data_IF_008490529838
#
_entry.id   IF_008490529838
#
_cell.length_a   1.000
_cell.length_b   1.000
_cell.length_c   1.000
_cell.angle_alpha   90.00
_cell.angle_beta   90.00
_cell.angle_gamma   90.00
#
_symmetry.space_group_name_H-M   'P 1'
#
loop_
_entity.id
_entity.type
_entity.pdbx_description
1 polymer ?
#
# COMPACT_ATOMS: atom_id res chain seq x y z
N UNK A 1 -7.94 -16.35 -2.45
CA UNK A 1 -7.48 -15.84 -1.22
C UNK A 1 -5.76 -16.09 -1.43
N UNK A 2 -5.31 -14.86 -2.59
CA UNK A 2 -3.68 -14.85 -2.26
C UNK A 2 -3.23 -14.08 -1.56
N UNK A 3 -2.08 -14.87 -0.89
CA UNK A 3 -1.07 -14.28 0.23
C UNK A 3 -0.07 -13.82 -0.21
N UNK A 4 0.12 -12.27 -0.34
CA UNK A 4 1.33 -10.93 -0.47
C UNK A 4 2.32 -10.86 0.91
N UNK A 5 3.57 -10.86 0.55
CA UNK A 5 4.48 -10.98 1.51
C UNK A 5 5.07 -9.58 1.08
N UNK A 6 5.33 -8.49 1.72
CA UNK A 6 6.02 -7.41 1.93
C UNK A 6 6.85 -6.91 3.34
N UNK A 7 8.12 -6.66 2.12
CA UNK A 7 9.41 -5.89 3.00
C UNK A 7 9.43 -4.44 2.61
N UNK A 8 9.23 -3.98 3.66
CA UNK A 8 10.17 -2.41 3.95
C UNK A 8 11.02 -1.98 4.21
N UNK A 9 12.05 -1.40 3.31
CA UNK A 9 13.49 -1.17 4.10
C UNK A 9 13.35 0.88 3.81
N UNK A 10 13.61 0.70 5.02
CA UNK A 10 14.01 2.43 5.71
C UNK A 10 15.69 2.91 5.53
N UNK A 11 15.57 3.58 5.14
CA UNK A 11 17.29 4.48 5.30
C UNK A 11 16.95 5.34 6.13
N UNK A 12 18.84 5.22 6.88
CA UNK A 12 18.79 5.83 8.26
C UNK A 12 19.46 7.42 8.03
N UNK A 13 18.92 8.05 6.98
CA UNK A 13 19.01 9.53 7.30
C UNK A 13 17.63 10.51 8.02
N UNK A 14 18.18 11.47 8.58
CA UNK A 14 17.19 12.55 8.80
C UNK A 14 15.85 12.66 8.31
N UNK A 15 14.88 12.82 8.72
CA UNK A 15 13.47 13.25 8.54
C UNK A 15 12.99 13.85 6.98
N UNK A 16 13.38 13.33 5.95
CA UNK A 16 13.08 13.49 4.82
C UNK A 16 12.67 11.83 4.40
N UNK A 17 11.19 11.48 4.85
CA UNK A 17 10.66 10.55 3.99
C UNK A 17 10.71 10.20 2.63
N UNK A 18 11.42 9.77 2.60
CA UNK A 18 11.54 9.98 0.55
C UNK A 18 11.99 8.30 0.42
N UNK A 19 11.03 8.29 -0.67
CA UNK A 19 10.74 6.97 -1.30
C UNK A 19 10.83 5.58 -0.51
N UNK A 20 9.25 5.18 -1.07
CA UNK A 20 8.63 4.19 -0.52
C UNK A 20 8.20 3.42 -1.79
N UNK A 21 9.07 2.04 -1.80
CA UNK A 21 9.35 1.13 -2.79
C UNK A 21 8.24 -0.17 -2.75
N UNK A 22 7.55 -0.90 -3.45
CA UNK A 22 7.22 -2.11 -2.90
C UNK A 22 7.60 -3.18 -3.91
N UNK A 23 7.89 -4.35 -3.15
CA UNK A 23 7.70 -5.45 -4.13
C UNK A 23 7.28 -6.56 -4.02
N UNK A 24 6.50 -6.77 -4.93
CA UNK A 24 4.93 -7.80 -4.42
C UNK A 24 5.03 -9.37 -5.08
N UNK A 25 5.04 -10.37 -4.56
CA UNK A 25 5.52 -11.55 -4.35
C UNK A 25 3.87 -12.38 -4.54
N UNK A 26 4.03 -13.39 -6.26
CA UNK A 26 3.51 -14.55 -6.15
C UNK A 26 3.87 -15.53 -5.66
N UNK A 27 3.19 -16.16 -4.19
CA UNK A 27 3.74 -17.52 -3.64
C UNK A 27 2.96 -19.05 -4.23
N UNK A 28 3.45 -19.13 -4.93
CA UNK A 28 3.29 -20.96 -5.53
C UNK A 28 3.39 -21.77 -3.35
N UNK A 29 2.11 -22.08 -3.10
CA UNK A 29 2.48 -22.80 -1.88
C UNK A 29 2.75 -24.18 -2.16
N UNK A 30 2.51 -24.98 -3.38
CA UNK A 30 2.76 -26.19 -4.00
C UNK A 30 3.97 -26.77 -4.04
N UNK A 31 5.04 -25.71 -4.90
CA UNK A 31 6.19 -25.51 -5.32
C UNK A 31 7.20 -24.96 -3.76
N UNK A 32 6.91 -24.35 -2.93
CA UNK A 32 7.23 -23.69 -1.55
C UNK A 32 8.29 -22.32 -2.44
N UNK A 33 7.74 -21.64 -3.49
CA UNK A 33 8.42 -20.48 -4.56
C UNK A 33 7.86 -19.58 -4.19
N UNK A 34 8.62 -18.34 -4.41
CA UNK A 34 8.23 -17.14 -4.79
C UNK A 34 8.81 -16.39 -5.93
N UNK A 35 7.61 -15.60 -6.36
CA UNK A 35 8.01 -15.32 -7.90
C UNK A 35 7.82 -13.39 -8.24
N UNK A 36 8.96 -12.90 -8.30
CA UNK A 36 8.33 -11.08 -8.02
C UNK A 36 7.70 -10.84 -9.48
N UNK A 37 6.49 -10.11 -8.63
CA UNK A 37 5.46 -9.57 -10.30
C UNK A 37 5.33 -7.99 -10.16
N UNK A 38 5.05 -7.64 -11.09
CA UNK A 38 5.24 -5.69 -11.52
C UNK A 38 3.56 -5.76 -12.10
N UNK A 39 3.12 -6.46 -12.02
CA UNK A 39 1.62 -6.66 -12.35
C UNK A 39 0.22 -7.14 -11.71
N UNK A 40 -0.51 -7.04 -11.11
CA UNK A 40 -2.11 -7.08 -10.14
C UNK A 40 -2.99 -8.00 -11.04
N UNK A 41 -2.90 -7.46 -12.53
CA UNK A 41 -4.31 -7.17 -13.30
C UNK A 41 -4.88 -6.26 -12.84
N UNK A 42 -6.19 -6.59 -12.80
CA UNK A 42 -7.69 -5.80 -12.33
C UNK A 42 -7.76 -5.91 -10.98
N UNK A 43 -6.66 -6.52 -10.25
CA UNK A 43 -7.00 -6.30 -8.76
C UNK A 43 -6.09 -5.05 -8.37
N UNK A 44 -6.03 -5.04 -6.92
CA UNK A 44 -5.35 -3.98 -6.28
C UNK A 44 -5.19 -4.33 -4.95
N UNK A 45 -4.17 -3.36 -4.35
CA UNK A 45 -3.96 -4.25 -2.74
C UNK A 45 -3.86 -2.62 -1.68
N UNK A 46 -4.67 -2.93 -0.85
CA UNK A 46 -4.33 -1.90 0.19
C UNK A 46 -3.42 -2.59 1.46
N UNK A 47 -2.41 -1.82 1.99
CA UNK A 47 -1.60 -1.89 2.86
C UNK A 47 -1.83 -0.93 4.13
N UNK A 48 -1.59 -1.51 5.40
CA UNK A 48 -1.89 -0.36 6.52
C UNK A 48 -1.34 -1.32 7.60
N UNK A 49 -0.81 -0.37 8.52
CA UNK A 49 0.23 -1.45 10.30
C UNK A 49 -0.74 -2.43 10.50
N UNK A 50 -1.71 -2.80 9.76
CA UNK A 50 -2.94 -4.19 10.44
C UNK A 50 -2.99 -5.26 9.59
N UNK A 51 -1.96 -4.90 8.36
CA UNK A 51 -1.30 -6.19 7.47
C UNK A 51 -2.56 -5.74 5.87
N UNK A 52 -2.19 -6.46 4.73
CA UNK A 52 -2.87 -5.81 3.44
C UNK A 52 -3.60 -6.86 3.36
N UNK A 53 -4.37 -6.67 2.21
CA UNK A 53 -6.17 -6.81 1.86
C UNK A 53 -5.75 -6.66 0.11
N UNK A 54 -6.26 -7.49 -0.81
CA UNK A 54 -6.06 -7.43 -2.06
C UNK A 54 -7.95 -7.27 -2.88
N UNK A 55 -8.50 -6.13 -3.67
CA UNK A 55 -9.48 -6.49 -3.87
C UNK A 55 -9.64 -6.35 -5.49
N UNK A 56 -10.65 -6.70 -6.17
CA UNK A 56 -10.90 -6.57 -7.51
C UNK A 56 -11.27 -5.81 -8.08
N UNK A 57 -10.68 -4.55 -8.86
CA UNK A 57 -10.90 -3.54 -8.93
C UNK A 57 -12.16 -2.82 -9.98
N UNK A 58 -12.55 -3.99 -10.75
CA UNK A 58 -13.46 -3.61 -11.63
C UNK A 58 -14.65 -3.41 -11.21
N UNK A 59 -14.94 -3.70 -9.82
CA UNK A 59 -15.81 -3.59 -8.93
C UNK A 59 -16.03 -2.61 -8.35
N UNK A 60 -14.67 -1.33 -8.27
CA UNK A 60 -15.50 -0.06 -7.70
C UNK A 60 -14.95 0.64 -9.07
N UNK A 61 -15.22 0.79 -9.97
CA UNK A 61 -14.77 1.06 -11.69
C UNK A 61 -15.06 2.71 -11.44
N UNK A 62 -13.62 3.73 -11.65
CA UNK A 62 -13.43 4.90 -11.50
C UNK A 62 -13.31 5.47 -10.22
N UNK A 63 -13.23 4.64 -8.74
CA UNK A 63 -13.31 5.18 -7.79
C UNK A 63 -11.46 4.63 -7.47
N UNK A 64 -11.33 3.46 -7.86
CA UNK A 64 -9.76 2.37 -7.89
C UNK A 64 -9.36 2.34 -8.94
N UNK A 65 -8.49 2.00 -8.91
CA UNK A 65 -7.26 2.14 -10.15
C UNK A 65 -6.66 0.42 -10.00
N UNK A 66 -6.75 0.05 -11.22
CA UNK A 66 -6.08 -1.37 -10.95
C UNK A 66 -4.56 -1.28 -11.17
N UNK A 67 -3.99 -2.43 -11.01
CA UNK A 67 -2.63 -2.18 -10.40
C UNK A 67 -1.70 -1.55 -9.16
N UNK A 68 -2.30 -0.97 -8.32
CA UNK A 68 -2.37 -0.18 -7.67
C UNK A 68 -1.83 -0.77 -5.93
N UNK A 69 -1.24 -0.24 -5.24
CA UNK A 69 -0.87 -0.49 -4.21
C UNK A 69 -1.46 0.93 -3.35
N UNK A 70 -2.10 0.71 -2.94
CA UNK A 70 -3.12 2.22 -1.53
C UNK A 70 -2.24 1.97 -0.38
N UNK A 71 -1.44 2.44 0.33
CA UNK A 71 -1.13 2.49 1.91
C UNK A 71 -1.43 3.56 2.51
N UNK A 72 -1.70 3.31 4.22
CA UNK A 72 -1.66 4.46 5.38
C UNK A 72 -0.27 4.48 5.74
N UNK A 73 -0.38 5.46 6.40
CA UNK A 73 0.81 5.64 7.80
C UNK A 73 0.69 4.56 8.44
N UNK A 74 2.27 4.54 8.77
CA UNK A 74 2.94 3.40 9.84
C UNK A 74 3.16 3.69 11.09
N UNK A 75 3.27 4.89 11.26
CA UNK A 75 3.77 5.86 12.56
C UNK A 75 2.53 6.04 13.30
N UNK A 76 2.51 4.85 14.47
CA UNK A 76 1.64 4.95 15.27
C UNK A 76 1.27 6.05 16.22
N UNK A 77 2.54 5.76 16.46
CA UNK A 77 2.89 6.73 18.03
C UNK A 77 2.93 8.55 18.31
N UNK A 78 3.57 8.69 17.14
CA UNK A 78 3.66 10.32 16.74
C UNK A 78 2.38 11.20 16.32
N UNK A 79 1.45 10.06 15.94
CA UNK A 79 0.56 10.78 14.60
C UNK A 79 -0.47 10.82 15.76
N UNK A 80 -0.78 10.46 17.15
CA UNK A 80 -1.70 11.41 17.99
C UNK A 80 -1.11 13.08 18.47
N UNK A 81 0.00 13.29 17.99
CA UNK A 81 0.15 14.45 18.46
C UNK A 81 0.93 15.64 17.87
N UNK A 82 0.17 14.92 16.07
CA UNK A 82 0.20 16.36 15.15
C UNK A 82 -0.93 16.60 14.56
N UNK A 83 -1.33 17.90 14.10
CA UNK A 83 -2.31 18.34 13.69
C UNK A 83 -3.16 17.35 12.70
N UNK A 84 -4.04 16.87 12.61
CA UNK A 84 -4.80 16.27 11.53
C UNK A 84 -4.34 14.19 11.57
N UNK A 85 -4.10 13.73 12.92
CA UNK A 85 -3.75 12.70 13.67
C UNK A 85 -2.56 12.08 12.39
N UNK A 86 -1.95 12.83 12.35
CA UNK A 86 -0.57 12.41 11.13
C UNK A 86 -1.23 12.19 9.79
N UNK A 87 -0.22 11.38 9.25
CA UNK A 87 -1.08 10.47 7.15
C UNK A 87 0.05 11.44 6.41
N UNK A 88 1.02 11.76 6.81
CA UNK A 88 2.01 12.31 5.85
C UNK A 88 2.61 10.83 4.88
N UNK A 89 2.44 10.07 5.23
CA UNK A 89 3.16 8.82 4.22
C UNK A 89 1.76 8.14 3.83
N UNK A 90 0.65 8.59 3.62
CA UNK A 90 -0.18 8.46 2.93
C UNK A 90 -0.57 8.07 1.08
N UNK A 91 -0.38 7.48 0.72
CA UNK A 91 -0.19 7.39 -0.57
C UNK A 91 -0.89 6.37 -1.45
N UNK A 92 -0.86 5.92 -2.88
CA UNK A 92 -0.68 5.34 -3.76
C UNK A 92 0.69 4.67 -4.41
N UNK A 93 0.71 3.73 -4.64
CA UNK A 93 1.80 3.32 -5.54
C UNK A 93 1.62 2.26 -6.96
N UNK A 94 2.24 2.72 -8.26
CA UNK A 94 1.57 2.28 -9.00
C UNK A 94 2.45 0.81 -9.48
N UNK A 95 2.51 0.19 -9.46
CA UNK A 95 3.28 -1.42 -9.77
C UNK A 95 4.06 -1.20 -10.45
N UNK A 96 3.70 -0.81 -11.87
CA UNK A 96 3.90 -1.11 -13.00
C UNK A 96 5.06 0.11 -13.50
N UNK A 97 4.71 1.33 -13.38
CA UNK A 97 5.87 2.40 -13.47
C UNK A 97 6.41 2.45 -11.93
N UNK A 98 6.15 1.93 -10.80
CA UNK A 98 7.27 1.57 -9.80
C UNK A 98 7.03 3.35 -9.15
N UNK A 99 6.14 3.83 -9.07
CA UNK A 99 5.83 5.41 -8.49
C UNK A 99 5.04 5.52 -7.25
N UNK A 100 5.75 6.47 -6.31
CA UNK A 100 4.63 6.50 -5.44
C UNK A 100 3.74 7.71 -5.73
N UNK A 101 3.24 8.26 -5.28
CA UNK A 101 2.37 9.42 -5.00
C UNK A 101 1.73 9.59 -3.92
N UNK A 102 2.01 10.93 -2.88
CA UNK A 102 1.67 11.05 -1.57
C UNK A 102 0.28 11.63 -1.68
N UNK A 103 -0.52 11.40 -1.05
CA UNK A 103 -2.10 12.25 -0.85
C UNK A 103 -1.77 13.66 0.13
N UNK A 104 -0.25 13.90 0.45
CA UNK A 104 -0.21 15.37 1.28
C UNK A 104 -1.38 15.92 2.30
N UNK A 105 -2.20 14.56 2.35
CA UNK A 105 -3.51 14.82 3.19
C UNK A 105 -3.75 13.74 4.12
N UNK A 106 -4.84 14.26 5.04
CA UNK A 106 -5.21 13.00 5.81
C UNK A 106 -6.00 12.37 4.69
N UNK A 107 -5.87 10.41 4.22
CA UNK A 107 -7.25 10.18 3.56
C UNK A 107 -8.07 9.69 4.64
N UNK A 108 -9.55 9.67 4.83
CA UNK A 108 -10.47 9.33 5.62
C UNK A 108 -11.12 8.76 4.66
N UNK A 109 -10.42 7.19 4.84
CA UNK A 109 -11.42 5.87 4.18
C UNK A 109 -13.07 6.10 5.01
N UNK A 110 -13.96 6.44 4.75
CA UNK A 110 -14.88 6.07 5.20
C UNK A 110 -15.11 4.95 4.95
N UNK A 111 -15.22 4.24 6.00
CA UNK A 111 -15.57 2.23 6.28
C UNK A 111 -17.14 2.60 5.88
N UNK A 112 -17.23 1.77 4.25
CA UNK A 112 -18.92 1.08 4.57
C UNK A 112 -18.84 -0.15 5.56
N UNK A 113 -19.36 0.38 6.38
CA UNK A 113 -20.19 -0.84 7.45
C UNK A 113 -21.36 -1.18 6.51
N UNK A 114 -21.18 -2.61 5.54
CA UNK A 114 -22.62 -3.15 5.24
C UNK A 114 -23.22 -3.56 6.46
#
# INVERSE_FOLDING_TARGET
MHSYLFGRRHSNASRALEIVKFEVYELDVVKGNMKEINNLGDSTIFVSCNGATSMDSTKFTGLIKPNQIYFTDDWFDQNYHLECGGGKDMGCYNLQNQKAKWSGKPLYLYQIVN
#
